data_IF_885394197586
#
_entry.id   IF_885394197586
#
_cell.length_a   1.000
_cell.length_b   1.000
_cell.length_c   1.000
_cell.angle_alpha   90.00
_cell.angle_beta   90.00
_cell.angle_gamma   90.00
#
_symmetry.space_group_name_H-M   'P 1'
#
loop_
_entity.id
_entity.type
_entity.pdbx_description
1 polymer ?
#
# COMPACT_ATOMS: atom_id res chain seq x y z
N UNK A 1 6.30 17.62 -34.23
CA UNK A 1 5.05 17.41 -33.55
C UNK A 1 5.28 17.76 -32.12
N UNK A 2 4.16 19.16 -31.35
CA UNK A 2 4.55 19.78 -30.53
C UNK A 2 3.75 19.06 -29.35
N UNK A 3 4.50 18.17 -28.55
CA UNK A 3 4.10 17.54 -27.20
C UNK A 3 3.25 18.71 -25.83
N UNK A 4 1.94 18.78 -26.71
CA UNK A 4 1.27 20.13 -25.09
C UNK A 4 1.40 18.93 -24.00
N UNK A 5 1.89 19.25 -23.88
CA UNK A 5 2.03 18.69 -21.88
C UNK A 5 0.95 19.46 -21.32
N UNK A 6 -0.33 18.69 -21.26
CA UNK A 6 -1.53 19.12 -20.23
C UNK A 6 -1.03 19.32 -18.70
N UNK A 7 -0.97 20.25 -18.15
CA UNK A 7 -1.08 20.54 -16.81
C UNK A 7 -1.50 19.32 -15.75
N UNK A 8 -1.07 19.14 -14.67
CA UNK A 8 -1.78 18.32 -13.59
C UNK A 8 -3.26 18.66 -13.14
N UNK A 9 -4.10 19.77 -13.54
CA UNK A 9 -4.91 19.39 -13.44
C UNK A 9 -5.96 19.07 -14.58
N UNK A 10 -5.27 18.92 -15.97
CA UNK A 10 -6.17 18.07 -16.99
C UNK A 10 -5.79 16.57 -17.07
N UNK A 11 -4.71 15.77 -16.27
CA UNK A 11 -4.59 14.19 -15.85
C UNK A 11 -6.01 14.27 -14.96
N UNK A 12 -6.28 14.71 -14.01
CA UNK A 12 -7.05 14.72 -12.83
C UNK A 12 -8.69 14.50 -13.81
N UNK A 13 -9.02 15.57 -14.15
CA UNK A 13 -9.88 15.58 -14.53
C UNK A 13 -10.12 14.36 -15.76
N UNK A 14 -8.87 13.79 -16.57
CA UNK A 14 -9.26 12.66 -17.51
C UNK A 14 -9.47 11.24 -16.54
N UNK A 15 -8.82 11.35 -15.58
CA UNK A 15 -9.49 10.23 -14.70
C UNK A 15 -10.44 10.29 -14.11
N UNK A 16 -11.20 11.70 -13.72
CA UNK A 16 -12.96 11.73 -13.25
C UNK A 16 -13.84 10.84 -14.23
N UNK A 17 -13.50 11.59 -15.78
CA UNK A 17 -14.05 11.62 -16.92
C UNK A 17 -14.15 9.79 -17.04
N UNK A 18 -13.34 9.19 -17.29
CA UNK A 18 -13.18 7.98 -17.30
C UNK A 18 -13.96 6.81 -16.47
N UNK A 19 -13.47 7.56 -15.17
CA UNK A 19 -14.23 7.12 -13.64
C UNK A 19 -16.00 6.73 -14.04
N UNK A 20 -16.61 8.37 -14.72
CA UNK A 20 -17.81 8.69 -14.79
C UNK A 20 -18.65 7.80 -15.69
N UNK A 21 -17.59 8.04 -16.63
CA UNK A 21 -17.96 7.27 -17.89
C UNK A 21 -18.26 5.29 -17.72
N UNK A 22 -16.87 4.99 -17.15
CA UNK A 22 -17.22 3.16 -16.71
C UNK A 22 -18.27 2.86 -15.50
N UNK A 23 -18.52 3.76 -15.38
CA UNK A 23 -19.87 3.89 -13.93
C UNK A 23 -21.07 3.69 -14.51
N UNK A 24 -21.25 4.40 -16.00
CA UNK A 24 -22.31 4.45 -16.47
C UNK A 24 -23.16 6.04 -16.50
N UNK A 25 -22.43 6.65 -15.60
CA UNK A 25 -22.94 8.20 -15.59
C UNK A 25 -22.30 9.47 -16.54
N UNK A 26 -22.50 9.01 -17.97
CA UNK A 26 -22.19 10.26 -18.88
C UNK A 26 -22.48 11.52 -18.64
N UNK A 27 -23.43 11.64 -17.98
CA UNK A 27 -24.00 13.14 -17.58
C UNK A 27 -23.15 13.51 -16.71
N UNK A 28 -22.17 13.09 -15.56
CA UNK A 28 -20.95 13.28 -14.86
C UNK A 28 -19.89 13.30 -15.62
N UNK A 29 -19.73 12.69 -16.39
CA UNK A 29 -18.30 12.55 -17.27
C UNK A 29 -18.48 13.95 -18.11
N UNK A 30 -19.50 14.65 -18.52
CA UNK A 30 -19.12 15.40 -19.63
C UNK A 30 -19.95 16.91 -19.18
N UNK A 31 -20.11 16.98 -17.83
CA UNK A 31 -20.11 17.99 -16.92
C UNK A 31 -19.06 19.04 -16.80
N UNK A 32 -19.23 20.29 -17.21
CA UNK A 32 -18.11 21.37 -17.20
C UNK A 32 -17.95 21.60 -16.09
N UNK A 33 -18.76 21.47 -15.24
CA UNK A 33 -18.54 21.94 -13.53
C UNK A 33 -17.59 21.13 -12.65
N UNK A 34 -17.56 19.97 -13.65
CA UNK A 34 -16.39 18.15 -12.26
C UNK A 34 -15.03 18.99 -13.32
N UNK A 35 -15.24 19.76 -14.02
CA UNK A 35 -13.56 19.97 -14.47
C UNK A 35 -12.68 20.49 -13.64
N UNK A 36 -13.28 21.36 -12.98
CA UNK A 36 -12.40 21.87 -11.49
C UNK A 36 -12.42 21.34 -10.45
N UNK A 37 -11.56 21.43 -9.66
CA UNK A 37 -11.23 20.96 -8.03
C UNK A 37 -12.77 21.17 -7.54
N UNK A 38 -13.15 22.73 -7.45
CA UNK A 38 -13.72 23.63 -6.78
C UNK A 38 -15.79 23.00 -6.85
N UNK A 39 -16.03 22.40 -8.22
CA UNK A 39 -17.00 22.17 -8.52
C UNK A 39 -17.36 20.90 -8.32
N UNK A 40 -16.14 19.70 -8.39
CA UNK A 40 -16.31 18.69 -8.03
C UNK A 40 -16.19 18.60 -5.91
N UNK A 41 -15.43 19.41 -5.28
CA UNK A 41 -15.73 19.96 -4.08
C UNK A 41 -17.06 20.15 -3.26
N UNK A 42 -17.37 20.79 -4.17
CA UNK A 42 -18.97 21.57 -4.14
C UNK A 42 -19.88 19.85 -4.64
N UNK A 43 -19.69 19.32 -5.11
CA UNK A 43 -20.37 18.12 -5.35
C UNK A 43 -20.28 16.68 -5.10
N UNK A 44 -19.02 16.81 -3.45
CA UNK A 44 -18.34 15.67 -3.15
C UNK A 44 -19.24 14.63 -2.77
N UNK A 45 -20.10 15.14 -2.21
CA UNK A 45 -21.51 13.63 -1.37
C UNK A 45 -22.60 13.15 -2.48
N UNK A 46 -22.72 13.56 -3.36
CA UNK A 46 -23.07 13.35 -5.02
C UNK A 46 -22.24 12.03 -5.53
N UNK A 47 -21.17 12.82 -5.88
CA UNK A 47 -20.20 11.73 -6.45
C UNK A 47 -19.58 10.57 -5.72
N UNK A 48 -19.51 10.87 -4.18
CA UNK A 48 -19.59 9.46 -3.46
C UNK A 48 -20.61 8.37 -3.11
N UNK A 49 -21.55 8.88 -3.37
CA UNK A 49 -23.21 8.10 -3.44
C UNK A 49 -23.12 7.56 -4.61
N UNK A 50 -23.03 8.30 -5.73
CA UNK A 50 -23.04 7.51 -7.20
C UNK A 50 -22.03 6.32 -7.26
N UNK A 51 -20.78 6.68 -6.97
CA UNK A 51 -19.08 5.69 -6.92
C UNK A 51 -19.38 4.41 -5.80
N UNK A 52 -20.55 4.99 -4.62
CA UNK A 52 -20.46 4.01 -3.10
C UNK A 52 -21.82 2.74 -4.06
N UNK A 53 -22.84 3.79 -4.78
CA UNK A 53 -23.72 2.73 -5.18
C UNK A 53 -23.40 1.16 -6.33
N UNK A 54 -22.21 2.04 -7.24
CA UNK A 54 -21.70 1.58 -8.53
C UNK A 54 -21.06 0.03 -7.74
N UNK A 55 -20.41 0.47 -6.86
CA UNK A 55 -19.01 -0.27 -6.18
C UNK A 55 -19.65 -1.38 -5.11
N UNK A 56 -20.54 -0.66 -4.38
CA UNK A 56 -21.45 -1.74 -3.24
C UNK A 56 -22.58 -2.92 -4.27
N UNK A 57 -22.62 -2.60 -5.90
CA UNK A 57 -23.68 -3.58 -5.80
C UNK A 57 -22.71 -4.42 -6.63
N UNK A 58 -21.59 -4.38 -6.30
CA UNK A 58 -20.31 -5.18 -7.10
C UNK A 58 -19.22 -6.07 -6.59
N UNK A 59 -18.28 -7.03 -7.24
CA UNK A 59 -17.47 -7.68 -6.21
C UNK A 59 -16.43 -6.82 -6.53
N UNK A 60 -15.21 -6.90 -5.71
CA UNK A 60 -14.42 -5.90 -5.07
C UNK A 60 -13.62 -6.21 -7.11
N UNK A 61 -13.47 -7.58 -7.68
CA UNK A 61 -12.22 -8.22 -8.42
C UNK A 61 -13.31 -7.42 -9.63
N UNK A 62 -14.81 -7.59 -9.88
CA UNK A 62 -15.10 -6.74 -11.03
C UNK A 62 -15.05 -5.38 -10.86
N UNK A 63 -15.55 -4.98 -10.15
CA UNK A 63 -14.29 -3.42 -10.47
C UNK A 63 -13.24 -3.02 -10.36
N UNK A 64 -12.47 -3.25 -9.72
CA UNK A 64 -10.92 -3.11 -10.73
C UNK A 64 -10.76 -3.53 -11.52
N UNK A 65 -11.21 -4.55 -12.29
CA UNK A 65 -11.90 -4.99 -13.54
C UNK A 65 -12.28 -4.07 -14.68
N UNK A 66 -13.15 -3.69 -14.35
CA UNK A 66 -13.94 -2.14 -15.05
C UNK A 66 -13.39 -1.26 -15.08
N UNK A 67 -13.04 -0.54 -14.06
CA UNK A 67 -12.02 0.67 -13.54
C UNK A 67 -10.69 0.54 -14.36
N UNK A 68 -9.67 -0.49 -13.53
CA UNK A 68 -8.76 -1.00 -14.77
C UNK A 68 -8.65 -0.79 -16.51
N UNK A 69 -9.95 -1.27 -16.91
CA UNK A 69 -9.53 -1.59 -18.63
C UNK A 69 -10.37 0.53 -19.30
N UNK A 70 -10.83 0.82 -18.09
CA UNK A 70 -11.47 2.22 -18.25
C UNK A 70 -9.96 3.05 -18.14
N UNK A 71 -8.81 2.44 -17.78
CA UNK A 71 -7.77 3.50 -17.65
C UNK A 71 -7.86 4.52 -16.14
N UNK A 72 -8.69 3.74 -15.34
CA UNK A 72 -8.90 4.47 -14.34
C UNK A 72 -7.92 4.01 -13.11
N UNK A 73 -7.50 4.67 -12.22
CA UNK A 73 -5.64 4.44 -11.25
C UNK A 73 -6.48 3.42 -9.99
N UNK A 74 -6.88 2.18 -10.04
CA UNK A 74 -7.56 1.05 -9.11
C UNK A 74 -6.65 0.10 -8.16
N UNK A 75 -6.96 0.23 -6.98
CA UNK A 75 -5.96 -1.10 -6.47
C UNK A 75 -6.68 -1.61 -5.63
N UNK A 76 -6.56 -2.94 -5.08
CA UNK A 76 -6.89 -3.58 -3.32
C UNK A 76 -6.31 -2.96 -2.43
N UNK A 77 -6.96 -2.62 -1.43
CA UNK A 77 -6.21 -2.85 -0.01
C UNK A 77 -6.26 -4.37 0.29
N UNK A 78 -4.83 -4.18 0.34
CA UNK A 78 -3.80 -5.71 1.01
C UNK A 78 -4.14 -6.08 2.27
N UNK A 79 -4.62 -7.26 2.37
CA UNK A 79 -4.75 -8.16 3.62
C UNK A 79 -3.21 -8.30 3.91
N UNK A 80 -3.10 -8.86 5.05
CA UNK A 80 -1.79 -9.97 5.49
C UNK A 80 -1.89 -10.84 4.24
N UNK A 81 -2.78 -11.77 4.48
CA UNK A 81 -2.80 -12.86 3.34
C UNK A 81 -2.37 -12.86 2.00
N UNK A 82 -2.84 -11.59 1.59
CA UNK A 82 -2.72 -10.65 -0.17
C UNK A 82 -1.20 -10.39 -0.35
N UNK A 83 -0.50 -9.53 0.67
CA UNK A 83 0.28 -9.47 0.79
C UNK A 83 1.87 -10.24 0.97
N UNK A 84 1.51 -11.77 1.70
CA UNK A 84 1.83 -12.79 2.04
C UNK A 84 2.55 -13.66 0.32
N UNK A 85 1.48 -13.62 -0.27
CA UNK A 85 1.16 -14.08 -1.94
C UNK A 85 1.54 -13.36 -2.57
N UNK A 86 1.75 -12.06 -2.74
CA UNK A 86 1.85 -11.16 -3.74
C UNK A 86 3.32 -11.21 -4.13
N UNK A 87 3.60 -11.48 -5.50
CA UNK A 87 5.26 -11.70 -6.00
C UNK A 87 6.30 -10.68 -6.30
N UNK A 88 5.48 -9.21 -5.90
CA UNK A 88 6.25 -7.96 -5.75
C UNK A 88 6.94 -7.67 -4.71
N UNK A 89 6.48 -8.41 -3.50
CA UNK A 89 6.20 -8.12 -1.93
C UNK A 89 7.83 -9.32 -1.76
N UNK A 90 7.49 -10.44 -2.67
CA UNK A 90 8.49 -11.39 -2.52
C UNK A 90 10.11 -11.22 -3.20
N UNK A 91 9.50 -10.25 -4.41
CA UNK A 91 11.04 -9.93 -5.30
C UNK A 91 11.45 -8.97 -4.93
N UNK A 92 11.61 -7.93 -4.00
CA UNK A 92 11.86 -7.29 -2.99
C UNK A 92 12.10 -7.23 -1.83
N UNK A 93 12.45 -8.75 -1.51
CA UNK A 93 12.79 -9.65 -0.23
C UNK A 93 11.85 -8.67 1.17
N UNK A 94 10.72 -8.09 0.86
CA UNK A 94 9.87 -7.39 2.10
C UNK A 94 9.22 -8.07 2.84
N UNK A 95 9.35 -9.71 2.40
CA UNK A 95 9.06 -10.89 3.58
C UNK A 95 10.56 -11.85 3.40
N UNK A 96 10.97 -12.10 5.07
CA UNK A 96 12.20 -12.75 4.80
C UNK A 96 11.55 -14.12 6.04
N UNK A 97 12.05 -15.13 5.24
CA UNK A 97 11.75 -16.25 6.09
C UNK A 97 13.10 -16.65 7.09
N UNK A 98 12.88 -16.59 8.27
CA UNK A 98 13.82 -16.33 9.50
C UNK A 98 13.73 -17.78 10.26
N UNK A 99 14.40 -18.36 11.06
CA UNK A 99 14.19 -19.31 12.27
C UNK A 99 14.52 -18.62 13.30
N UNK A 100 13.13 -18.92 14.28
CA UNK A 100 12.62 -18.90 15.89
C UNK A 100 14.04 -19.44 16.53
N UNK A 101 13.92 -19.14 17.67
CA UNK A 101 14.67 -19.74 18.74
C UNK A 101 14.74 -21.11 18.73
N UNK A 102 13.77 -21.66 18.45
CA UNK A 102 13.33 -22.83 18.69
C UNK A 102 13.48 -23.77 17.13
N UNK A 103 13.90 -22.90 16.33
CA UNK A 103 14.13 -23.68 15.03
C UNK A 103 12.90 -23.35 14.34
N UNK A 104 11.48 -23.10 14.66
CA UNK A 104 10.32 -23.19 13.58
C UNK A 104 10.87 -22.06 12.84
N UNK A 105 10.24 -22.45 11.28
CA UNK A 105 10.08 -20.94 10.31
C UNK A 105 9.42 -19.82 10.79
N UNK A 106 9.65 -18.47 10.51
CA UNK A 106 8.69 -17.70 10.80
C UNK A 106 8.81 -16.49 9.63
N UNK A 107 8.08 -16.05 9.01
CA UNK A 107 7.86 -14.79 8.59
C UNK A 107 8.01 -13.75 9.20
N UNK A 108 9.33 -12.89 8.79
CA UNK A 108 9.21 -11.22 9.26
C UNK A 108 8.80 -10.22 8.11
N UNK A 109 8.82 -9.18 8.10
CA UNK A 109 8.85 -8.13 7.27
C UNK A 109 10.14 -7.89 6.83
N UNK A 110 10.43 -7.48 6.12
CA UNK A 110 11.81 -7.31 5.37
C UNK A 110 12.67 -6.06 5.67
N UNK A 111 14.24 -5.78 5.46
CA UNK A 111 14.47 -4.37 5.77
C UNK A 111 14.56 -3.47 4.80
N UNK A 112 13.65 -2.04 5.22
CA UNK A 112 13.81 -0.73 4.68
C UNK A 112 14.40 0.66 5.44
N UNK A 113 14.72 1.04 4.09
CA UNK A 113 15.40 1.28 2.93
C UNK A 113 16.16 0.21 2.57
N UNK A 114 16.12 -0.12 0.78
CA UNK A 114 17.37 -1.40 0.58
C UNK A 114 18.35 0.19 0.56
N UNK A 115 19.63 -0.75 0.88
CA UNK A 115 20.51 0.62 0.77
C UNK A 115 21.78 -0.29 -0.02
N UNK A 116 22.11 -0.03 -0.98
CA UNK A 116 23.10 -0.05 -1.94
C UNK A 116 24.73 -0.92 -1.68
N UNK A 117 25.11 0.34 -0.97
CA UNK A 117 26.54 -0.03 -0.01
C UNK A 117 26.62 -0.35 1.51
N UNK A 118 25.24 -0.37 2.31
CA UNK A 118 25.58 -0.84 3.68
C UNK A 118 24.11 -1.54 3.26
N UNK A 119 23.58 -2.60 2.66
CA UNK A 119 22.52 -3.81 3.01
C UNK A 119 22.35 -3.77 4.83
N UNK A 120 21.01 -3.61 4.71
CA UNK A 120 20.45 -4.35 6.33
C UNK A 120 20.56 -5.93 6.41
N UNK A 121 20.65 -6.67 7.13
CA UNK A 121 20.17 -7.89 7.60
C UNK A 121 20.34 -8.47 8.98
N UNK A 122 19.83 -9.30 9.03
CA UNK A 122 19.16 -9.99 10.29
C UNK A 122 20.38 -10.63 10.44
N UNK A 123 21.49 -10.64 11.75
CA UNK A 123 22.87 -11.21 11.90
C UNK A 123 22.20 -11.57 13.31
N UNK A 124 21.56 -11.82 14.06
CA UNK A 124 21.19 -12.58 15.12
C UNK A 124 19.08 -13.27 15.21
N UNK A 125 18.92 -13.77 15.40
CA UNK A 125 17.62 -14.57 15.67
C UNK A 125 16.99 -13.41 17.35
N UNK A 126 16.67 -13.36 17.52
CA UNK A 126 15.73 -12.85 18.88
C UNK A 126 16.34 -13.55 19.92
N UNK A 127 16.53 -12.69 20.82
CA UNK A 127 17.60 -13.30 22.38
C UNK A 127 16.17 -13.88 23.30
N UNK A 128 16.75 -15.47 24.09
CA UNK A 128 15.95 -15.66 25.25
C UNK A 128 16.45 -13.89 26.29
N UNK A 129 15.66 -14.27 27.29
CA UNK A 129 15.40 -13.26 28.44
C UNK A 129 16.85 -13.61 29.02
N UNK A 130 17.66 -12.71 29.01
CA UNK A 130 19.05 -12.82 29.82
C UNK A 130 19.68 -13.03 28.61
N UNK A 131 19.90 -13.50 27.80
CA UNK A 131 20.54 -14.69 27.14
C UNK A 131 22.04 -13.78 26.71
N UNK A 132 22.45 -12.72 26.54
CA UNK A 132 23.63 -11.41 26.32
C UNK A 132 23.70 -11.13 27.23
N UNK A 133 22.78 -10.86 28.84
CA UNK A 133 23.26 -10.26 30.12
C UNK A 133 24.84 -10.58 30.22
N UNK A 134 25.55 -11.35 30.28
CA UNK A 134 26.89 -11.39 30.67
C UNK A 134 28.16 -10.87 29.33
N UNK A 135 27.60 -11.11 28.06
CA UNK A 135 28.24 -10.06 27.11
C UNK A 135 27.97 -8.90 27.37
N UNK A 136 27.43 -8.11 27.31
CA UNK A 136 26.86 -6.74 27.90
C UNK A 136 26.81 -6.22 28.79
N UNK A 137 27.31 -7.01 30.14
CA UNK A 137 26.91 -6.59 31.44
C UNK A 137 28.12 -6.75 32.49
N UNK A 138 28.26 -7.78 31.72
CA UNK A 138 29.86 -8.38 32.29
C UNK A 138 29.56 -9.63 33.09
N UNK A 139 30.75 -10.14 33.91
CA UNK A 139 30.32 -11.05 34.74
C UNK A 139 29.08 -10.08 36.12
N UNK A 140 29.75 -9.12 36.35
CA UNK A 140 29.14 -8.74 37.36
C UNK A 140 27.80 -8.07 37.73
N UNK A 141 26.77 -8.49 36.04
CA UNK A 141 25.78 -8.34 36.07
C UNK A 141 25.42 -6.56 36.16
N UNK A 142 24.11 -6.00 36.44
CA UNK A 142 23.71 -4.75 36.45
C UNK A 142 23.71 -4.28 37.62
N UNK A 143 24.55 -3.31 37.40
CA UNK A 143 25.16 -2.50 39.25
C UNK A 143 23.30 -1.96 39.91
N UNK A 144 23.29 -3.05 40.43
CA UNK A 144 21.41 -2.18 41.45
C UNK A 144 20.49 -3.56 41.46
N UNK A 145 20.83 -4.73 41.57
CA UNK A 145 20.12 -5.90 41.14
C UNK A 145 20.22 -6.64 42.84
N UNK A 146 21.11 -5.85 43.82
CA UNK A 146 20.80 -6.26 44.96
C UNK A 146 19.37 -6.49 45.57
N UNK A 147 18.44 -7.20 45.62
CA UNK A 147 17.45 -7.67 46.03
C UNK A 147 16.82 -8.81 46.32
#
# INVERSE_FOLDING_TARGET
RECTRSGPVSQLWDVVRRLMGAIGRQDLADDPDLAHNDGRAARADELDAVIGEWTGARDREAVIRVLGKAGVPVGKIYSVADIAADPQYRSRDMILDIEDRDGNALKVPGIVPKLSATPGGIRRRAPALGEHNTEILGAEGWPGDDS
#
